data_IF_620271532963
#
_entry.id   IF_620271532963
#
_cell.length_a   1.000
_cell.length_b   1.000
_cell.length_c   1.000
_cell.angle_alpha   90.00
_cell.angle_beta   90.00
_cell.angle_gamma   90.00
#
_symmetry.space_group_name_H-M   'P 1'
#
loop_
_entity.id
_entity.type
_entity.pdbx_description
1 polymer ?
#
# COMPACT_ATOMS: atom_id res chain seq x y z
N UNK A 1 -8.42 -1.51 13.00
CA UNK A 1 -6.83 -0.86 12.29
C UNK A 1 -5.34 -1.72 13.25
N UNK A 2 -5.40 -1.59 14.30
CA UNK A 2 -4.52 -2.18 15.15
C UNK A 2 -4.54 -3.90 14.84
N UNK A 3 -5.72 -4.35 15.31
CA UNK A 3 -6.11 -5.76 15.28
C UNK A 3 -5.76 -6.17 13.70
N UNK A 4 -5.85 -5.59 12.78
CA UNK A 4 -5.89 -5.95 11.20
C UNK A 4 -4.39 -6.58 11.28
N UNK A 5 -3.26 -5.68 11.69
CA UNK A 5 -1.96 -5.36 11.46
C UNK A 5 -1.38 -6.66 12.23
N UNK A 6 -2.03 -6.39 13.49
CA UNK A 6 -1.67 -7.94 14.42
C UNK A 6 -2.15 -9.26 13.80
N UNK A 7 -3.46 -9.37 13.18
CA UNK A 7 -3.84 -10.79 12.24
C UNK A 7 -2.84 -11.02 11.20
N UNK A 8 -2.23 -9.69 9.89
CA UNK A 8 -1.39 -10.12 9.19
C UNK A 8 -0.19 -10.77 9.75
N UNK A 9 0.60 -10.09 10.43
CA UNK A 9 1.72 -10.49 11.49
C UNK A 9 1.49 -11.97 12.04
N UNK A 10 0.44 -12.34 12.52
CA UNK A 10 0.35 -13.87 13.09
C UNK A 10 0.26 -14.70 11.79
N UNK A 11 -0.50 -14.17 10.91
CA UNK A 11 -0.81 -15.31 9.62
C UNK A 11 0.38 -15.73 8.36
N UNK A 12 0.92 -14.53 8.67
CA UNK A 12 2.17 -14.05 7.76
C UNK A 12 3.53 -15.14 8.09
N UNK A 13 3.16 -16.47 6.92
CA UNK A 13 4.31 -17.94 7.35
C UNK A 13 5.32 -17.32 6.05
N UNK A 14 6.36 -16.83 6.42
CA UNK A 14 7.59 -16.38 5.55
C UNK A 14 8.92 -16.90 5.87
N UNK A 15 9.38 -17.32 5.18
CA UNK A 15 10.96 -17.46 5.73
C UNK A 15 11.79 -16.15 5.63
N UNK A 16 11.35 -15.25 4.92
CA UNK A 16 11.72 -13.52 4.75
C UNK A 16 11.66 -12.91 5.45
N UNK A 17 12.76 -12.44 6.01
CA UNK A 17 12.63 -11.40 7.57
C UNK A 17 11.60 -10.10 7.28
N UNK A 18 10.48 -9.84 8.06
CA UNK A 18 9.48 -8.90 7.42
C UNK A 18 9.92 -7.87 8.84
N UNK A 19 10.40 -6.77 8.41
CA UNK A 19 11.18 -5.56 9.36
C UNK A 19 9.89 -4.23 9.27
N UNK A 20 9.63 -4.13 10.40
CA UNK A 20 7.64 -3.30 11.20
C UNK A 20 8.74 -1.54 10.97
N UNK A 21 8.11 -0.92 10.29
CA UNK A 21 8.11 0.52 10.35
C UNK A 21 7.37 1.24 11.03
N UNK A 22 6.95 1.39 12.33
CA UNK A 22 6.17 1.95 13.24
C UNK A 22 6.04 3.75 13.15
N UNK A 23 4.64 3.99 12.61
CA UNK A 23 4.70 5.96 13.16
C UNK A 23 5.23 6.24 14.39
N UNK A 24 5.77 7.53 14.09
CA UNK A 24 6.56 8.04 15.09
C UNK A 24 5.77 8.78 16.09
N UNK A 25 5.91 8.48 17.48
CA UNK A 25 5.30 9.43 18.50
C UNK A 25 4.69 8.20 18.90
N UNK A 26 3.68 8.56 19.95
CA UNK A 26 2.60 7.64 21.13
C UNK A 26 2.05 6.86 19.98
N UNK A 27 1.33 7.06 19.15
CA UNK A 27 0.34 6.05 17.85
C UNK A 27 1.41 4.81 17.94
N UNK A 28 2.96 4.59 17.88
CA UNK A 28 3.46 3.57 17.68
C UNK A 28 3.65 2.87 18.71
N UNK A 29 3.32 3.05 19.77
CA UNK A 29 3.38 1.99 21.22
C UNK A 29 2.33 1.17 21.36
N UNK A 30 0.37 1.73 21.21
CA UNK A 30 0.06 0.73 21.11
C UNK A 30 -0.25 -0.80 20.13
N UNK A 31 0.48 -0.38 18.77
CA UNK A 31 0.37 -0.83 17.35
C UNK A 31 1.82 -1.77 17.59
N UNK A 32 2.75 -1.31 18.27
CA UNK A 32 3.95 -2.22 18.79
C UNK A 32 3.21 -3.64 19.53
N UNK A 33 2.77 -3.14 20.82
CA UNK A 33 2.07 -4.00 21.57
C UNK A 33 1.20 -5.24 21.36
N UNK A 34 0.16 -4.79 19.98
CA UNK A 34 -0.29 -5.87 19.36
C UNK A 34 0.12 -6.64 18.64
N UNK A 35 1.61 -6.02 18.09
CA UNK A 35 2.77 -6.54 16.84
C UNK A 35 3.14 -7.41 17.76
N UNK A 36 3.64 -7.13 19.10
CA UNK A 36 4.46 -7.99 19.86
C UNK A 36 3.87 -9.17 20.73
N UNK A 37 2.31 -8.69 20.87
CA UNK A 37 1.19 -9.90 20.98
C UNK A 37 0.80 -11.06 20.03
N UNK A 38 1.09 -10.54 18.95
CA UNK A 38 1.14 -11.35 17.60
C UNK A 38 1.83 -12.06 17.22
N UNK A 39 3.31 -12.01 17.72
CA UNK A 39 4.29 -12.48 16.92
C UNK A 39 5.82 -11.91 18.34
N UNK A 40 5.95 -12.57 19.30
CA UNK A 40 7.37 -11.54 20.46
C UNK A 40 8.48 -11.94 19.31
N UNK A 41 8.59 -12.60 18.19
CA UNK A 41 9.59 -12.29 17.02
C UNK A 41 9.78 -11.32 16.51
N UNK A 42 8.84 -10.40 16.14
CA UNK A 42 9.03 -9.06 15.14
C UNK A 42 9.51 -8.06 15.76
N UNK A 43 10.43 -7.85 14.39
CA UNK A 43 11.74 -6.93 13.75
C UNK A 43 11.25 -5.40 13.61
N UNK A 44 11.10 -4.32 14.49
CA UNK A 44 10.99 -3.50 14.40
C UNK A 44 12.46 -2.12 13.67
N UNK A 45 12.28 -1.70 12.35
CA UNK A 45 13.53 -0.86 12.01
C UNK A 45 12.86 0.50 11.46
N UNK A 46 13.45 1.09 12.21
CA UNK A 46 13.13 2.99 11.93
C UNK A 46 14.78 3.33 11.47
N UNK A 47 15.98 2.63 10.89
CA UNK A 47 17.14 2.75 11.08
C UNK A 47 17.29 3.73 9.31
N UNK A 48 16.92 3.62 8.40
CA UNK A 48 17.24 4.48 7.09
C UNK A 48 15.82 4.71 6.89
N UNK A 49 16.18 6.34 6.15
CA UNK A 49 15.48 6.88 5.30
C UNK A 49 14.07 6.04 4.31
N UNK A 50 13.09 6.53 4.53
CA UNK A 50 11.75 5.89 4.30
C UNK A 50 11.91 5.13 2.69
N UNK A 51 12.22 6.26 1.91
CA UNK A 51 12.59 5.44 0.46
C UNK A 51 13.47 4.76 0.16
N UNK A 52 14.47 4.67 1.09
CA UNK A 52 15.72 3.90 1.04
C UNK A 52 15.24 2.61 1.47
N UNK A 53 14.18 2.49 2.32
CA UNK A 53 13.34 0.92 2.70
C UNK A 53 12.63 0.72 2.03
N UNK A 54 12.12 1.23 0.81
CA UNK A 54 11.21 0.84 0.14
C UNK A 54 11.70 0.33 -0.55
N UNK A 55 13.36 0.67 -1.32
CA UNK A 55 13.94 0.49 -2.35
C UNK A 55 14.74 -0.49 -1.97
N UNK A 56 14.98 -1.24 -0.92
CA UNK A 56 15.31 -2.31 -0.06
C UNK A 56 14.76 -3.64 -0.23
N UNK A 57 13.58 -3.26 -0.04
CA UNK A 57 12.63 -4.59 0.09
C UNK A 57 12.32 -5.17 -0.96
N UNK A 58 11.71 -5.98 -0.76
CA UNK A 58 11.34 -7.02 -1.76
C UNK A 58 9.63 -6.55 -2.01
N UNK A 59 9.44 -6.58 -0.84
CA UNK A 59 7.72 -6.18 -1.01
C UNK A 59 7.43 -5.48 0.04
N UNK A 60 6.60 -4.43 -0.19
CA UNK A 60 5.92 -3.20 1.00
C UNK A 60 4.63 -3.66 1.21
N UNK A 61 4.06 -3.63 2.75
CA UNK A 61 2.86 -4.11 3.45
C UNK A 61 2.45 -3.01 3.80
N UNK A 62 1.28 -2.17 3.55
CA UNK A 62 1.07 -0.98 4.70
C UNK A 62 -0.36 -1.44 5.04
N UNK A 63 -0.24 -1.26 6.29
CA UNK A 63 -1.59 -1.72 7.26
C UNK A 63 -2.98 -0.66 7.12
N UNK A 64 -2.56 0.49 6.61
CA UNK A 64 -3.72 1.26 6.35
C UNK A 64 -3.44 2.68 5.42
N UNK A 65 -4.81 3.11 4.40
CA UNK A 65 -4.22 4.08 3.88
C UNK A 65 -4.11 5.36 4.09
N UNK A 66 -2.40 5.58 4.16
CA UNK A 66 -1.85 6.84 3.98
C UNK A 66 -1.62 7.31 2.45
N UNK A 67 -0.32 8.08 2.88
CA UNK A 67 0.17 8.39 1.41
C UNK A 67 1.26 7.22 1.13
N UNK A 68 2.12 6.59 2.20
CA UNK A 68 3.04 5.84 1.86
C UNK A 68 2.92 4.67 1.20
N UNK A 69 1.11 4.42 0.59
CA UNK A 69 1.41 3.66 -0.14
C UNK A 69 0.94 3.83 -1.61
N UNK A 70 0.34 5.12 -1.79
CA UNK A 70 0.50 5.71 -3.04
C UNK A 70 1.89 6.13 -3.32
N UNK A 71 2.96 6.10 -2.75
CA UNK A 71 4.23 6.48 -3.19
C UNK A 71 4.53 5.00 -3.71
N UNK A 72 4.51 3.64 -3.18
CA UNK A 72 5.09 2.47 -3.35
C UNK A 72 4.38 2.38 -4.40
N UNK A 73 3.32 2.60 -4.90
CA UNK A 73 2.52 2.09 -6.19
C UNK A 73 2.69 3.20 -7.18
N UNK A 74 2.95 4.39 -6.91
CA UNK A 74 3.88 5.63 -8.19
C UNK A 74 4.79 4.83 -8.14
N UNK A 75 5.87 4.69 -7.55
CA UNK A 75 7.40 4.05 -7.73
C UNK A 75 7.22 2.51 -8.61
N UNK A 76 6.32 1.60 -8.85
CA UNK A 76 5.88 0.19 -8.95
C UNK A 76 6.83 -0.27 -8.11
N UNK A 77 6.99 -0.21 -7.10
CA UNK A 77 7.26 -0.81 -6.25
C UNK A 77 6.12 -2.31 -5.52
N UNK A 78 6.47 -3.69 -5.64
CA UNK A 78 5.49 -4.48 -5.51
C UNK A 78 5.35 -3.92 -3.62
N UNK A 79 3.69 -3.72 -3.62
CA UNK A 79 2.84 -3.20 -2.60
C UNK A 79 1.86 -4.01 -2.84
N UNK A 80 1.38 -4.79 -1.21
CA UNK A 80 0.29 -4.88 -0.62
C UNK A 80 -0.25 -4.51 0.12
N UNK A 81 -1.46 -3.80 0.08
CA UNK A 81 -2.19 -2.80 1.14
C UNK A 81 -3.76 -3.24 1.91
N UNK A 82 -3.89 -3.37 2.90
CA UNK A 82 -4.97 -3.99 3.63
C UNK A 82 -5.53 -2.36 4.58
N UNK A 83 -6.68 -2.52 4.94
CA UNK A 83 -7.27 -1.81 5.76
C UNK A 83 -8.86 -2.05 6.66
N UNK A 84 -8.66 -1.57 7.51
CA UNK A 84 -10.19 -2.14 8.33
C UNK A 84 -11.30 -1.23 7.81
N UNK A 85 -12.34 -2.06 7.02
CA UNK A 85 -13.18 -1.92 6.24
C UNK A 85 -14.21 -0.77 7.00
N UNK A 86 -14.11 -1.01 8.57
CA UNK A 86 -15.25 0.08 9.58
C UNK A 86 -14.69 1.50 9.38
N UNK A 87 -13.17 1.44 9.67
CA UNK A 87 -12.52 3.05 9.58
C UNK A 87 -12.41 3.43 8.28
N UNK A 88 -12.83 3.13 7.14
CA UNK A 88 -12.72 3.71 5.67
C UNK A 88 -14.74 3.94 4.51
N UNK A 89 -14.33 5.06 4.42
CA UNK A 89 -16.00 5.41 3.38
C UNK A 89 -15.14 5.80 1.99
N UNK A 90 -15.57 5.56 0.86
CA UNK A 90 -14.55 6.10 -0.32
C UNK A 90 -15.91 6.62 -0.75
N UNK A 91 -15.48 7.57 -1.51
CA UNK A 91 -16.57 8.19 -3.34
C UNK A 91 -16.89 6.94 -4.05
N UNK A 92 -18.08 7.13 -4.24
CA UNK A 92 -18.71 6.57 -5.17
C UNK A 92 -17.78 6.36 -7.05
N UNK A 93 -17.01 7.16 -7.12
CA UNK A 93 -15.95 7.09 -8.40
C UNK A 93 -14.91 6.86 -8.30
N UNK A 94 -14.23 6.47 -7.03
CA UNK A 94 -12.78 5.75 -6.36
C UNK A 94 -13.22 3.95 -6.41
N UNK A 95 -14.90 3.55 -6.31
CA UNK A 95 -14.69 2.49 -5.94
C UNK A 95 -14.52 1.62 -7.41
N UNK A 96 -14.63 1.56 -8.49
CA UNK A 96 -14.18 0.54 -9.38
C UNK A 96 -12.83 0.54 -9.69
N UNK A 97 -11.69 1.51 -9.02
CA UNK A 97 -10.14 1.22 -9.55
C UNK A 97 -9.87 0.79 -7.77
N UNK A 98 -10.63 0.82 -6.99
CA UNK A 98 -10.33 -0.11 -5.74
C UNK A 98 -10.54 -1.51 -5.73
N UNK A 99 -11.98 -2.17 -6.40
CA UNK A 99 -12.10 -2.65 -6.80
C UNK A 99 -11.28 -4.27 -7.71
N UNK A 100 -10.84 -3.15 -8.62
CA UNK A 100 -10.00 -4.05 -9.27
C UNK A 100 -8.64 -3.81 -8.74
N UNK A 101 -8.16 -3.18 -7.58
CA UNK A 101 -6.84 -3.64 -7.18
C UNK A 101 -7.62 -4.69 -6.11
N UNK A 102 -8.38 -4.64 -5.61
CA UNK A 102 -8.84 -5.83 -4.56
C UNK A 102 -8.97 -7.31 -5.75
N UNK A 103 -9.19 -6.85 -7.10
CA UNK A 103 -9.40 -8.34 -7.44
C UNK A 103 -7.91 -8.73 -7.89
N UNK A 104 -7.09 -8.14 -8.36
CA UNK A 104 -5.43 -8.21 -8.38
C UNK A 104 -5.00 -8.71 -7.26
N UNK A 105 -5.35 -8.31 -5.81
CA UNK A 105 -4.50 -8.40 -4.96
C UNK A 105 -3.81 -7.84 -3.82
N UNK A 106 -3.56 -6.24 -4.69
CA UNK A 106 -2.87 -5.06 -4.37
C UNK A 106 -3.00 -4.59 -3.16
N UNK A 107 -4.81 -4.39 -3.10
CA UNK A 107 -5.63 -4.36 -1.93
C UNK A 107 -6.55 -5.17 -1.41
N UNK A 108 -6.27 -4.98 -0.02
CA UNK A 108 -6.90 -6.22 0.90
C UNK A 108 -7.58 -5.78 1.93
N UNK A 109 -8.97 -6.16 2.18
CA UNK A 109 -10.16 -5.83 3.17
C UNK A 109 -9.93 -6.08 4.46
N UNK A 110 -8.84 -7.06 4.61
CA UNK A 110 -8.45 -7.79 6.18
C UNK A 110 -7.11 -7.84 6.18
N UNK A 111 -6.07 -7.88 7.40
CA UNK A 111 -4.64 -8.09 7.76
C UNK A 111 -4.61 -9.94 7.43
N UNK A 112 -5.66 -10.53 7.66
CA UNK A 112 -5.48 -11.96 7.30
C UNK A 112 -5.31 -12.22 5.55
N UNK A 113 -6.19 -11.60 4.75
CA UNK A 113 -6.51 -11.75 3.77
C UNK A 113 -5.20 -11.48 2.78
N UNK A 114 -5.05 -10.21 3.30
CA UNK A 114 -3.07 -10.12 2.35
C UNK A 114 -2.04 -10.79 3.35
N UNK A 115 -2.18 -11.39 3.91
CA UNK A 115 -0.72 -12.12 4.96
C UNK A 115 -1.33 -13.30 3.51
N UNK A 116 -2.51 -13.79 3.47
CA UNK A 116 -2.63 -15.02 2.43
C UNK A 116 -1.95 -15.14 1.19
N UNK A 117 -2.40 -13.38 0.93
CA UNK A 117 -1.60 -13.49 -0.48
C UNK A 117 -0.48 -13.44 -0.58
N UNK A 118 0.50 -12.36 0.62
CA UNK A 118 1.81 -12.22 0.99
C UNK A 118 2.27 -13.85 1.01
N UNK A 119 2.24 -14.90 1.19
CA UNK A 119 2.38 -15.82 1.61
C UNK A 119 2.13 -16.54 0.17
N UNK A 120 0.99 -16.59 -0.70
CA UNK A 120 1.40 -17.00 -1.93
C UNK A 120 1.95 -16.98 -3.19
N UNK A 121 2.64 -15.13 -3.08
CA UNK A 121 3.41 -14.93 -3.78
C UNK A 121 4.57 -14.72 -3.52
N UNK A 122 5.25 -15.50 -2.37
CA UNK A 122 6.52 -15.58 -1.48
C UNK A 122 7.26 -16.05 -3.16
N UNK A 123 7.24 -16.90 -3.22
CA UNK A 123 8.00 -17.87 -4.32
C UNK A 123 8.34 -17.02 -5.54
N UNK A 124 7.24 -16.54 -5.63
CA UNK A 124 7.80 -15.89 -7.41
C UNK A 124 6.96 -14.57 -7.31
N UNK A 125 7.38 -13.68 -6.80
CA UNK A 125 6.36 -12.07 -6.26
C UNK A 125 6.34 -11.08 -7.64
N UNK A 126 8.07 -11.84 -8.36
CA UNK A 126 7.86 -10.93 -9.92
C UNK A 126 6.70 -11.59 -11.26
N UNK A 127 6.60 -12.94 -11.05
CA UNK A 127 5.62 -13.30 -11.62
C UNK A 127 4.21 -12.65 -11.87
N UNK A 128 3.67 -12.07 -10.45
CA UNK A 128 2.71 -11.38 -9.95
C UNK A 128 2.70 -10.11 -10.45
N UNK A 129 3.43 -9.52 -9.51
CA UNK A 129 3.90 -7.95 -9.74
C UNK A 129 4.14 -7.74 -10.71
N UNK A 130 4.26 -7.81 -12.03
CA UNK A 130 4.62 -8.02 -13.65
C UNK A 130 3.87 -8.71 -14.30
N UNK A 131 2.80 -9.15 -14.07
CA UNK A 131 1.72 -9.69 -14.53
C UNK A 131 0.97 -8.20 -15.25
N UNK A 132 0.15 -8.70 -16.44
CA UNK A 132 -0.04 -7.46 -16.88
C UNK A 132 -1.73 -6.74 -16.60
N UNK A 133 -2.64 -7.72 -15.54
CA UNK A 133 -3.47 -7.79 -15.01
C UNK A 133 -2.92 -6.59 -13.41
N UNK A 134 -2.15 -6.51 -13.21
CA UNK A 134 -1.58 -6.31 -11.80
C UNK A 134 -1.53 -4.96 -12.29
N UNK A 135 -0.28 -5.15 -13.17
CA UNK A 135 0.52 -3.71 -13.85
C UNK A 135 -0.98 -2.25 -13.98
N UNK A 136 -1.88 -2.93 -14.88
CA UNK A 136 -2.61 -1.84 -15.27
C UNK A 136 -3.66 -1.92 -14.55
N UNK A 137 -4.28 -2.47 -13.33
CA UNK A 137 -4.76 -1.79 -12.36
C UNK A 137 -3.93 -0.89 -11.63
N UNK A 138 -2.80 -0.97 -11.20
CA UNK A 138 -1.73 -0.27 -10.90
C UNK A 138 -1.64 1.33 -11.84
N UNK A 139 -1.60 0.82 -12.68
CA UNK A 139 -1.61 2.09 -13.34
C UNK A 139 -2.52 3.23 -13.82
N UNK A 140 -3.71 2.66 -13.86
CA UNK A 140 -5.51 2.86 -14.03
C UNK A 140 -5.16 3.61 -12.47
N UNK A 141 -5.10 3.41 -11.30
CA UNK A 141 -5.32 3.68 -10.19
C UNK A 141 -4.09 4.81 -9.23
N UNK A 142 -2.88 4.94 -10.11
CA UNK A 142 -2.27 5.30 -10.09
C UNK A 142 -2.01 7.08 -10.58
N UNK A 143 -2.60 6.84 -11.59
CA UNK A 143 -2.85 7.81 -12.46
C UNK A 143 -4.26 9.05 -11.92
N UNK A 144 -5.15 8.36 -11.71
CA UNK A 144 -5.79 9.15 -10.95
C UNK A 144 -6.02 9.39 -9.61
N UNK A 145 -5.13 9.12 -8.31
CA UNK A 145 -4.63 9.21 -7.35
C UNK A 145 -3.51 8.78 -6.75
N UNK A 146 -2.79 9.17 -7.92
CA UNK A 146 -0.74 9.17 -7.12
C UNK A 146 -0.40 9.88 -8.54
N UNK A 147 -0.90 10.51 -8.85
CA UNK A 147 -0.02 11.23 -10.18
C UNK A 147 1.39 11.89 -9.67
N UNK A 148 2.55 10.99 -10.00
CA UNK A 148 3.62 11.53 -9.30
C UNK A 148 4.56 11.95 -10.65
N UNK A 149 3.92 12.24 -12.44
CA UNK A 149 4.30 12.48 -13.16
C UNK A 149 5.84 13.77 -13.14
N UNK A 150 6.70 13.81 -13.80
CA UNK A 150 7.71 14.62 -13.95
C UNK A 150 7.00 15.85 -14.73
N UNK A 151 6.04 15.60 -15.00
CA UNK A 151 5.38 17.06 -16.23
C UNK A 151 4.50 17.70 -15.55
N UNK A 152 4.18 17.47 -14.22
CA UNK A 152 3.33 17.46 -13.54
C UNK A 152 2.66 19.23 -13.52
N UNK A 153 3.96 20.16 -13.84
CA UNK A 153 3.54 21.64 -13.82
C UNK A 153 2.59 22.01 -14.81
N UNK A 154 3.05 21.33 -16.26
CA UNK A 154 2.44 21.57 -17.41
C UNK A 154 0.82 20.69 -17.57
N UNK A 155 0.79 19.73 -16.72
CA UNK A 155 -0.10 18.99 -16.76
C UNK A 155 -1.38 20.18 -15.74
N UNK A 156 -1.17 20.72 -15.06
CA UNK A 156 -2.08 21.33 -14.41
C UNK A 156 -2.39 22.84 -14.91
N UNK A 157 -0.76 23.53 -15.96
CA UNK A 157 -1.31 24.50 -16.39
C UNK A 157 -2.28 24.22 -17.89
N UNK A 158 -1.85 23.17 -18.08
CA UNK A 158 -3.31 22.62 -19.21
C UNK A 158 -4.82 22.60 -18.58
N UNK A 159 -4.52 22.08 -17.41
CA UNK A 159 -6.02 21.86 -16.99
C UNK A 159 -6.86 23.03 -16.39
N UNK A 160 -6.15 23.68 -16.03
CA UNK A 160 -6.46 25.32 -15.14
C UNK A 160 -7.09 26.23 -16.58
N UNK A 161 -6.02 26.03 -17.93
CA UNK A 161 -6.75 27.23 -18.52
C UNK A 161 -7.50 26.56 -19.19
N UNK A 162 -7.59 25.26 -19.34
CA UNK A 162 -8.98 24.71 -19.86
C UNK A 162 -10.31 25.29 -19.12
N UNK A 163 -10.46 24.96 -17.73
CA UNK A 163 -11.29 25.57 -16.70
C UNK A 163 -11.55 26.65 -16.41
N UNK A 164 -10.42 27.85 -17.20
CA UNK A 164 -10.57 28.84 -17.74
C UNK A 164 -11.67 29.21 -18.74
N UNK A 165 -11.46 28.74 -20.00
CA UNK A 165 -11.97 28.51 -21.01
C UNK A 165 -13.28 28.35 -20.84
N UNK A 166 -13.20 27.58 -20.37
CA UNK A 166 -15.57 26.53 -20.06
C UNK A 166 -15.67 27.74 -19.31
N UNK A 167 -15.77 28.65 -18.32
CA UNK A 167 -16.00 29.00 -17.77
C UNK A 167 -16.62 30.59 -17.89
N UNK A 168 -16.04 31.14 -19.78
CA UNK A 168 -16.71 32.14 -19.82
C UNK A 168 -18.10 31.88 -21.20
#
# INVERSE_FOLDING_TARGET
MYDQTAEFVRARASKTELRIRLFPGEYGSQQRDAILRANSGAKFDNSLEIFSQYARSRIVFHSYLGTSWLETLGNNIPTICFYDVDAYRFRTDAKALLEDLVKVGILHLSGSSAAEKANAVEGDLDLWWMSEEVQTARRNFVNQYANFSSDWKEIWREHFTNVLKTNR
#
